data_IF_340005117395
#
_entry.id   IF_340005117395
#
_cell.length_a   1.000
_cell.length_b   1.000
_cell.length_c   1.000
_cell.angle_alpha   90.00
_cell.angle_beta   90.00
_cell.angle_gamma   90.00
#
_symmetry.space_group_name_H-M   'P 1'
#
loop_
_entity.id
_entity.type
_entity.pdbx_description
1 polymer ?
#
# COMPACT_ATOMS: atom_id res chain seq x y z
N UNK A 1 -14.61 -21.50 -4.32
CA UNK A 1 -15.00 -20.45 -5.46
C UNK A 1 -14.08 -21.29 -6.81
N UNK A 2 -14.99 -20.73 -8.15
CA UNK A 2 -14.13 -21.37 -9.89
C UNK A 2 -13.17 -20.56 -9.79
N UNK A 3 -12.40 -21.63 -10.72
CA UNK A 3 -10.77 -21.10 -11.04
C UNK A 3 -11.05 -19.55 -11.81
N UNK A 4 -12.34 -19.68 -12.71
CA UNK A 4 -12.44 -18.34 -13.99
C UNK A 4 -13.00 -17.27 -12.86
N UNK A 5 -13.13 -17.55 -11.57
CA UNK A 5 -13.42 -16.39 -10.85
C UNK A 5 -12.57 -15.88 -10.03
N UNK A 6 -12.06 -17.08 -9.76
CA UNK A 6 -10.48 -16.39 -9.17
C UNK A 6 -9.58 -15.34 -10.12
N UNK A 7 -9.71 -16.26 -11.25
CA UNK A 7 -8.20 -15.29 -12.14
C UNK A 7 -9.14 -14.05 -12.45
N UNK A 8 -10.59 -13.91 -12.73
CA UNK A 8 -11.14 -12.66 -13.08
C UNK A 8 -10.97 -11.51 -12.14
N UNK A 9 -10.69 -11.79 -10.82
CA UNK A 9 -10.29 -10.77 -9.75
C UNK A 9 -9.06 -11.13 -9.10
N UNK A 10 -7.93 -11.73 -9.84
CA UNK A 10 -6.59 -11.70 -9.04
C UNK A 10 -5.55 -11.17 -10.25
N UNK A 11 -6.20 -11.23 -11.86
CA UNK A 11 -5.21 -10.70 -13.13
C UNK A 11 -5.24 -9.17 -13.19
N UNK A 12 -4.32 -8.17 -12.86
CA UNK A 12 -4.59 -7.22 -12.90
C UNK A 12 -3.48 -6.45 -14.07
N UNK A 13 -3.37 -7.30 -15.09
CA UNK A 13 -2.61 -6.16 -16.23
C UNK A 13 -3.08 -5.82 -17.42
N UNK A 14 -2.91 -5.57 -18.68
CA UNK A 14 -4.04 -4.51 -19.45
C UNK A 14 -4.67 -5.31 -19.71
N UNK A 15 -6.31 -4.89 -19.99
CA UNK A 15 -7.49 -5.51 -20.52
C UNK A 15 -7.79 -6.77 -19.24
N UNK A 16 -7.37 -7.15 -18.73
CA UNK A 16 -7.85 -7.91 -17.47
C UNK A 16 -9.13 -7.12 -16.95
N UNK A 17 -9.95 -8.41 -16.66
CA UNK A 17 -10.95 -7.44 -15.73
C UNK A 17 -11.07 -6.78 -14.29
N UNK A 18 -10.06 -7.00 -13.25
CA UNK A 18 -9.47 -6.68 -12.11
C UNK A 18 -8.87 -5.49 -12.47
N UNK A 19 -7.76 -5.74 -13.68
CA UNK A 19 -7.17 -4.33 -14.19
C UNK A 19 -7.65 -3.23 -14.59
N UNK A 20 -8.58 -3.34 -15.53
CA UNK A 20 -9.45 -2.60 -15.94
C UNK A 20 -10.13 -2.01 -14.77
N UNK A 21 -10.67 -2.44 -13.81
CA UNK A 21 -11.38 -2.30 -12.27
C UNK A 21 -10.29 -0.97 -11.33
N UNK A 22 -9.13 -1.50 -10.93
CA UNK A 22 -8.51 -0.62 -10.20
C UNK A 22 -7.36 0.85 -11.04
N UNK A 23 -7.68 0.27 -12.15
CA UNK A 23 -7.45 1.54 -13.25
C UNK A 23 -8.17 2.67 -13.10
N UNK A 24 -9.88 2.60 -12.50
CA UNK A 24 -10.64 3.27 -12.40
C UNK A 24 -10.59 4.11 -10.61
N UNK A 25 -9.45 3.34 -10.05
CA UNK A 25 -9.32 4.56 -8.85
C UNK A 25 -7.55 5.17 -8.92
N UNK A 26 -7.27 6.17 -8.22
CA UNK A 26 -6.19 6.68 -8.19
C UNK A 26 -5.25 5.83 -7.23
N UNK A 27 -4.55 5.23 -7.63
CA UNK A 27 -3.30 3.94 -6.93
C UNK A 27 -2.13 4.63 -6.66
N UNK A 28 -1.52 4.80 -5.69
CA UNK A 28 -0.03 5.03 -5.65
C UNK A 28 0.79 4.84 -6.34
N UNK A 29 1.75 5.41 -6.79
CA UNK A 29 3.33 5.22 -7.69
C UNK A 29 4.20 5.41 -6.85
N UNK A 30 4.34 5.77 -6.44
CA UNK A 30 5.60 6.47 -5.87
C UNK A 30 5.57 7.06 -4.14
N UNK A 31 6.39 6.94 -3.56
CA UNK A 31 6.59 8.13 -2.35
C UNK A 31 7.64 9.21 -2.40
N UNK A 32 7.27 9.77 -2.58
CA UNK A 32 7.22 11.78 -2.47
C UNK A 32 9.23 11.07 -1.87
N UNK A 33 9.37 10.86 -0.90
CA UNK A 33 10.75 10.72 -0.55
C UNK A 33 11.69 9.28 -1.45
N UNK A 34 11.24 8.74 -2.40
CA UNK A 34 12.00 7.84 -3.30
C UNK A 34 12.59 8.70 -4.23
N UNK A 35 12.20 10.08 -4.26
CA UNK A 35 12.90 11.47 -5.28
C UNK A 35 13.62 12.61 -4.44
N UNK A 36 13.88 12.20 -2.91
CA UNK A 36 14.72 13.06 -2.22
C UNK A 36 16.30 12.70 -2.11
N UNK A 37 17.04 13.68 -2.29
CA UNK A 37 18.12 13.01 -2.56
C UNK A 37 19.19 13.19 -1.23
N UNK A 38 18.71 13.45 -0.09
CA UNK A 38 18.90 13.05 1.33
C UNK A 38 18.31 11.30 1.22
N UNK A 39 17.88 10.64 0.57
CA UNK A 39 17.70 8.86 0.72
C UNK A 39 18.41 8.61 -0.85
N UNK A 40 18.40 9.21 -1.72
CA UNK A 40 18.89 8.56 -2.69
C UNK A 40 19.85 9.80 -3.58
N UNK A 41 21.01 9.59 -3.15
CA UNK A 41 21.60 11.78 -3.84
C UNK A 41 21.72 11.33 -5.70
N UNK A 42 21.36 10.40 -6.42
CA UNK A 42 20.83 10.37 -7.84
C UNK A 42 20.23 11.30 -8.17
N UNK A 43 18.56 11.31 -7.00
CA UNK A 43 17.66 12.11 -7.32
C UNK A 43 17.81 13.78 -7.30
N UNK A 44 18.97 13.91 -6.99
CA UNK A 44 19.48 15.81 -7.05
C UNK A 44 19.72 16.24 -8.42
N UNK A 45 20.39 15.22 -9.76
CA UNK A 45 20.12 15.39 -11.13
C UNK A 45 19.64 14.31 -11.70
N UNK A 46 18.92 13.58 -11.27
CA UNK A 46 18.10 12.71 -12.18
C UNK A 46 16.88 11.86 -11.68
N UNK A 47 15.85 12.83 -11.35
CA UNK A 47 14.81 12.80 -10.43
C UNK A 47 13.74 11.71 -11.26
N UNK A 48 14.33 10.54 -11.58
CA UNK A 48 13.35 9.63 -12.69
C UNK A 48 13.38 8.38 -12.29
N UNK A 49 12.26 7.94 -12.11
CA UNK A 49 12.18 6.39 -11.55
C UNK A 49 11.40 5.55 -12.53
N UNK A 50 11.58 4.15 -12.55
CA UNK A 50 11.17 3.19 -13.44
C UNK A 50 9.81 3.20 -12.25
N UNK A 51 8.98 2.76 -12.44
CA UNK A 51 7.32 2.26 -12.20
C UNK A 51 6.91 1.32 -13.12
N UNK A 52 6.30 0.53 -12.02
CA UNK A 52 5.64 -0.64 -12.53
C UNK A 52 3.87 -0.89 -11.42
N UNK A 53 2.47 -0.58 -12.59
CA UNK A 53 1.15 -0.67 -11.81
C UNK A 53 0.71 -1.46 -12.89
N UNK A 54 -0.03 -2.14 -11.84
CA UNK A 54 -1.13 -3.53 -12.61
C UNK A 54 -0.63 -3.86 -13.90
N UNK A 55 0.67 -4.47 -13.65
CA UNK A 55 1.33 -5.04 -15.30
C UNK A 55 2.05 -3.99 -16.08
N UNK A 56 1.40 -2.65 -16.06
CA UNK A 56 2.09 -1.84 -17.15
C UNK A 56 3.56 -1.34 -16.63
N UNK A 57 4.63 -0.99 -17.38
CA UNK A 57 5.69 -0.33 -17.42
C UNK A 57 5.63 1.22 -17.85
N UNK A 58 5.75 2.07 -16.53
CA UNK A 58 5.91 2.99 -16.75
C UNK A 58 6.83 4.32 -16.23
N UNK A 59 7.40 5.11 -16.40
CA UNK A 59 8.60 5.98 -15.81
C UNK A 59 7.64 7.46 -15.55
N UNK A 60 8.11 7.48 -13.84
CA UNK A 60 7.86 8.15 -13.47
C UNK A 60 8.76 9.35 -13.08
N UNK A 61 8.49 10.89 -12.72
CA UNK A 61 9.70 11.79 -13.25
C UNK A 61 9.45 13.16 -12.74
N UNK A 62 10.57 14.32 -12.08
CA UNK A 62 10.06 15.24 -12.06
C UNK A 62 10.40 16.47 -12.44
N UNK A 63 10.06 17.40 -13.45
CA UNK A 63 11.04 18.43 -14.29
C UNK A 63 11.31 19.55 -13.41
N UNK A 64 12.02 20.66 -13.94
CA UNK A 64 12.63 21.34 -13.22
C UNK A 64 11.67 22.60 -12.49
N UNK A 65 10.68 22.35 -13.11
CA UNK A 65 9.59 23.19 -12.10
C UNK A 65 8.93 22.42 -11.47
N UNK A 66 9.52 21.16 -11.04
CA UNK A 66 8.61 20.54 -9.88
C UNK A 66 7.23 19.84 -9.52
N UNK A 67 7.21 20.22 -11.19
CA UNK A 67 6.03 18.94 -11.80
C UNK A 67 6.35 17.54 -12.05
N UNK A 68 5.46 16.56 -11.84
CA UNK A 68 5.32 15.46 -11.64
C UNK A 68 4.81 14.96 -13.15
N UNK A 69 5.55 14.08 -14.06
CA UNK A 69 5.10 13.63 -15.02
C UNK A 69 5.10 12.15 -14.98
N UNK A 70 4.11 11.29 -15.09
CA UNK A 70 3.75 9.86 -15.74
C UNK A 70 3.53 9.30 -16.79
N UNK A 71 4.71 8.73 -17.77
CA UNK A 71 4.40 8.21 -18.98
C UNK A 71 4.80 6.85 -19.02
N UNK A 72 4.31 6.58 -20.27
CA UNK A 72 4.49 4.71 -20.15
C UNK A 72 6.02 4.78 -20.90
N UNK A 73 6.70 3.74 -20.17
CA UNK A 73 7.82 3.66 -20.59
C UNK A 73 8.51 3.30 -21.67
N UNK A 74 7.94 2.88 -22.57
CA UNK A 74 7.97 2.58 -24.18
C UNK A 74 8.41 3.50 -24.93
N UNK A 75 9.69 4.69 -25.65
CA UNK A 75 9.49 6.02 -26.32
C UNK A 75 8.89 5.31 -27.64
N UNK A 76 7.82 6.29 -27.76
CA UNK A 76 7.09 5.73 -28.92
C UNK A 76 7.72 6.12 -30.58
N UNK A 77 8.50 6.20 -30.52
CA UNK A 77 9.41 5.78 -31.95
C UNK A 77 9.57 4.22 -32.29
N UNK A 78 10.62 3.78 -31.70
CA UNK A 78 10.70 2.38 -31.47
C UNK A 78 11.00 1.73 -29.92
N UNK A 79 10.18 2.06 -28.86
CA UNK A 79 10.26 1.17 -27.81
C UNK A 79 11.58 1.29 -26.91
N UNK A 80 12.19 1.87 -27.19
CA UNK A 80 13.37 2.26 -26.13
C UNK A 80 13.02 3.15 -24.47
N UNK A 81 13.64 2.39 -23.58
CA UNK A 81 13.27 2.09 -22.03
C UNK A 81 13.81 3.80 -21.87
N UNK A 82 12.74 4.56 -21.88
CA UNK A 82 12.74 6.26 -21.36
C UNK A 82 12.84 6.18 -19.67
N UNK A 83 12.80 5.42 -18.67
CA UNK A 83 13.80 5.58 -17.26
C UNK A 83 14.99 5.18 -17.72
N UNK A 84 15.22 5.42 -18.58
CA UNK A 84 16.87 5.06 -18.51
C UNK A 84 17.06 6.37 -19.79
N UNK A 85 16.65 7.61 -19.90
CA UNK A 85 16.24 8.93 -20.51
C UNK A 85 16.97 9.79 -20.27
N UNK A 86 17.68 10.48 -20.86
CA UNK A 86 18.04 11.78 -19.94
C UNK A 86 17.16 13.15 -19.49
N UNK A 87 16.90 13.31 -18.13
CA UNK A 87 16.94 14.36 -17.73
C UNK A 87 17.13 15.95 -17.92
N UNK A 88 16.18 16.63 -18.65
CA UNK A 88 16.49 17.63 -19.80
C UNK A 88 15.36 18.75 -18.97
N UNK A 89 15.79 20.00 -18.29
CA UNK A 89 14.59 20.69 -17.69
C UNK A 89 13.31 20.93 -17.66
N UNK A 90 12.82 20.43 -18.76
CA UNK A 90 11.36 20.20 -19.00
C UNK A 90 10.55 19.15 -19.64
N UNK A 91 11.52 18.12 -19.35
CA UNK A 91 11.28 16.80 -19.90
C UNK A 91 12.31 15.67 -19.78
N UNK A 92 11.95 14.64 -20.34
CA UNK A 92 12.74 13.25 -20.65
C UNK A 92 13.18 13.36 -22.26
N UNK A 93 14.45 12.70 -22.75
CA UNK A 93 15.18 12.86 -23.92
C UNK A 93 15.44 11.55 -23.80
N UNK A 94 14.78 11.06 -24.98
CA UNK A 94 15.45 9.29 -25.66
C UNK A 94 16.39 9.41 -25.56
N UNK A 95 17.31 8.28 -25.23
CA UNK A 95 18.99 8.16 -25.24
C UNK A 95 19.40 7.91 -27.36
N UNK A 96 18.26 7.31 -27.59
CA UNK A 96 18.62 6.07 -28.64
C UNK A 96 17.93 7.52 -30.06
N UNK A 97 16.74 8.17 -30.27
CA UNK A 97 17.18 9.09 -31.34
C UNK A 97 16.72 10.59 -30.98
N UNK A 98 17.03 10.88 -29.72
CA UNK A 98 16.74 12.18 -29.28
C UNK A 98 15.65 12.78 -28.90
N UNK A 99 14.34 12.08 -29.14
CA UNK A 99 12.71 12.58 -29.01
C UNK A 99 12.75 12.67 -27.54
N UNK A 100 11.84 14.25 -27.54
CA UNK A 100 11.81 14.54 -25.69
C UNK A 100 10.12 14.97 -25.60
N UNK A 101 9.95 14.21 -24.76
CA UNK A 101 8.67 14.80 -23.86
C UNK A 101 8.45 15.06 -22.60
N UNK A 102 7.44 16.00 -22.52
CA UNK A 102 7.12 16.82 -20.99
C UNK A 102 6.53 16.12 -20.60
N UNK A 103 6.05 16.49 -19.17
CA UNK A 103 5.27 15.78 -18.32
C UNK A 103 3.82 15.08 -18.63
N UNK A 104 3.58 15.94 -19.76
CA UNK A 104 1.95 15.80 -20.20
C UNK A 104 2.27 14.54 -21.69
N UNK A 105 3.47 14.49 -21.95
CA UNK A 105 3.97 13.11 -22.82
C UNK A 105 3.95 13.54 -24.31
N UNK A 106 3.73 15.45 -24.28
CA UNK A 106 3.50 16.33 -25.65
C UNK A 106 5.11 15.99 -26.06
N UNK A 107 5.34 15.73 -27.36
CA UNK A 107 6.70 15.79 -28.16
C UNK A 107 7.08 17.25 -28.23
N UNK A 108 8.16 17.57 -27.60
CA UNK A 108 9.20 18.65 -27.40
C UNK A 108 10.18 18.99 -28.91
N UNK A 109 10.98 17.54 -28.89
CA UNK A 109 11.57 17.73 -30.03
C UNK A 109 12.21 16.46 -30.59
N UNK A 110 12.48 16.34 -31.89
CA UNK A 110 12.81 15.15 -32.58
C UNK A 110 13.84 16.02 -33.81
N UNK A 111 15.12 15.54 -32.89
CA UNK A 111 16.69 16.47 -33.68
C UNK A 111 16.88 15.89 -34.78
N UNK A 112 16.64 14.15 -34.92
CA UNK A 112 17.17 14.18 -36.13
C UNK A 112 16.51 13.73 -37.46
N UNK A 113 15.23 14.85 -37.30
CA UNK A 113 14.51 15.17 -38.22
C UNK A 113 14.67 16.30 -39.04
N UNK A 114 14.32 16.17 -40.77
CA UNK A 114 15.03 17.25 -41.49
C UNK A 114 13.98 18.57 -40.94
N UNK A 115 15.04 19.85 -41.57
CA UNK A 115 14.34 21.33 -41.03
C UNK A 115 13.16 21.30 -41.26
N UNK A 116 11.72 21.82 -40.39
CA UNK A 116 10.81 22.09 -40.81
C UNK A 116 9.75 20.74 -40.78
N UNK A 117 10.60 19.89 -40.02
CA UNK A 117 9.40 18.55 -40.15
C UNK A 117 8.20 18.96 -38.76
N UNK A 118 6.96 18.59 -39.32
CA UNK A 118 6.12 18.82 -38.21
C UNK A 118 5.44 17.41 -37.75
N UNK A 119 6.70 16.14 -37.53
CA UNK A 119 6.78 15.35 -36.64
C UNK A 119 6.20 15.20 -35.29
N UNK A 120 7.19 16.06 -34.65
CA UNK A 120 6.50 16.68 -33.37
C UNK A 120 4.87 16.89 -33.05
N UNK A 121 4.63 17.66 -33.96
CA UNK A 121 3.03 17.62 -33.49
C UNK A 121 2.12 17.06 -33.97
N UNK A 122 2.68 15.80 -34.28
CA UNK A 122 1.62 14.51 -34.41
C UNK A 122 2.20 13.04 -33.19
N UNK A 123 3.37 13.39 -32.67
CA UNK A 123 3.75 12.11 -31.56
C UNK A 123 3.53 12.70 -30.38
N UNK A 124 2.29 11.69 -29.61
CA UNK A 124 2.36 12.28 -28.31
C UNK A 124 2.86 10.76 -27.63
N UNK A 125 3.00 10.97 -26.43
CA UNK A 125 3.57 10.01 -25.47
C UNK A 125 2.43 9.83 -24.43
N UNK A 126 1.97 8.54 -24.59
CA UNK A 126 1.09 8.22 -23.14
C UNK A 126 1.55 8.47 -21.89
N UNK A 127 0.22 9.85 -21.43
CA UNK A 127 0.76 10.02 -20.11
C UNK A 127 -0.29 9.83 -19.12
N UNK A 128 -0.30 9.67 -17.96
CA UNK A 128 -1.54 9.75 -17.12
C UNK A 128 -1.32 10.83 -16.04
N UNK A 129 -2.31 11.03 -15.12
CA UNK A 129 -2.82 12.25 -14.38
C UNK A 129 -1.94 12.12 -13.36
N UNK A 130 -1.11 12.69 -12.67
CA UNK A 130 -0.72 12.19 -11.21
C UNK A 130 -1.29 13.58 -10.04
N UNK A 131 -1.06 13.16 -8.87
CA UNK A 131 -1.55 14.15 -7.74
C UNK A 131 -0.69 13.58 -6.55
N UNK A 132 0.28 15.03 -6.20
CA UNK A 132 1.18 14.44 -4.64
C UNK A 132 0.12 14.80 -3.66
N UNK A 133 -0.01 13.49 -2.67
CA UNK A 133 -0.85 14.46 -1.47
C UNK A 133 -0.39 13.26 0.06
N UNK A 134 0.50 14.04 0.82
CA UNK A 134 0.71 13.86 2.28
C UNK A 134 1.78 12.60 2.02
N UNK A 135 3.13 12.93 0.92
CA UNK A 135 4.26 11.95 0.62
C UNK A 135 4.52 10.93 0.01
N UNK A 136 2.77 11.08 -1.28
CA UNK A 136 3.17 9.93 -1.96
C UNK A 136 2.13 10.44 -3.49
N UNK A 137 2.77 9.75 -4.37
CA UNK A 137 2.50 10.60 -5.72
C UNK A 137 1.31 9.41 -6.23
N UNK A 138 0.18 10.05 -6.98
CA UNK A 138 -1.01 9.04 -6.94
C UNK A 138 -1.22 9.31 -8.51
N UNK A 139 -1.56 7.92 -9.33
CA UNK A 139 -1.87 8.03 -10.64
C UNK A 139 -2.81 7.20 -10.79
N UNK A 140 -3.81 8.32 -11.96
CA UNK A 140 -4.92 7.92 -12.49
C UNK A 140 -4.90 6.83 -13.99
N UNK A 141 -5.35 6.13 -13.73
CA UNK A 141 -5.18 4.89 -15.01
C UNK A 141 -6.21 4.86 -16.17
N UNK A 142 -7.09 5.64 -15.55
CA UNK A 142 -8.84 5.37 -16.18
C UNK A 142 -8.58 5.90 -17.85
N UNK A 143 -9.84 5.35 -17.89
CA UNK A 143 -10.23 5.85 -19.63
C UNK A 143 -9.92 7.22 -19.81
N UNK A 144 -9.05 7.31 -21.04
CA UNK A 144 -8.88 9.02 -21.17
C UNK A 144 -10.17 10.00 -21.50
N UNK A 145 -11.11 9.31 -21.84
CA UNK A 145 -12.42 10.16 -21.86
C UNK A 145 -13.30 10.52 -21.04
N UNK A 146 -12.74 9.73 -19.80
CA UNK A 146 -13.32 10.38 -18.42
C UNK A 146 -11.98 11.21 -17.76
N UNK A 147 -12.86 12.29 -16.90
CA UNK A 147 -12.15 13.32 -15.93
C UNK A 147 -11.64 12.50 -15.14
N UNK A 148 -10.38 12.71 -14.61
CA UNK A 148 -9.72 12.03 -13.08
C UNK A 148 -10.86 12.47 -12.00
N UNK A 149 -11.42 11.81 -11.54
CA UNK A 149 -12.27 11.55 -9.91
C UNK A 149 -11.27 12.75 -8.86
N UNK A 150 -11.95 13.50 -8.06
CA UNK A 150 -11.01 13.67 -6.79
C UNK A 150 -10.78 12.68 -6.07
N UNK A 151 -9.54 13.23 -5.18
CA UNK A 151 -8.55 11.84 -4.26
C UNK A 151 -9.97 11.74 -3.54
N UNK A 152 -10.01 10.55 -2.54
CA UNK A 152 -11.13 10.31 -1.65
C UNK A 152 -10.89 10.98 -0.41
N UNK A 153 -11.91 11.73 0.18
CA UNK A 153 -12.15 12.36 1.59
C UNK A 153 -11.87 11.02 2.45
N UNK A 154 -10.47 10.84 2.72
CA UNK A 154 -10.18 9.88 3.81
C UNK A 154 -9.37 10.52 4.91
N UNK A 155 -9.25 10.06 5.84
CA UNK A 155 -8.27 10.67 7.16
C UNK A 155 -6.69 10.74 6.52
N UNK A 156 -6.48 10.20 6.27
CA UNK A 156 -4.97 10.11 5.51
C UNK A 156 -4.49 11.47 4.24
N UNK A 157 -5.34 11.84 4.02
CA UNK A 157 -5.49 12.60 2.81
C UNK A 157 -6.35 14.65 3.05
N UNK A 158 -6.84 14.37 4.89
CA UNK A 158 -7.67 15.57 4.97
C UNK A 158 -6.73 15.63 6.31
N UNK A 159 -6.34 15.41 6.87
CA UNK A 159 -5.01 15.50 7.80
C UNK A 159 -4.17 16.37 7.12
N UNK A 160 -3.53 17.29 8.16
CA UNK A 160 -2.36 17.95 7.77
C UNK A 160 -1.10 16.94 7.14
N UNK A 161 0.00 17.81 6.10
CA UNK A 161 0.77 16.76 6.06
C UNK A 161 2.15 16.27 7.23
N UNK A 162 2.52 17.41 8.59
CA UNK A 162 2.72 17.17 9.33
C UNK A 162 2.22 15.95 10.20
N UNK A 163 0.62 15.73 10.38
CA UNK A 163 -0.06 14.64 10.92
C UNK A 163 -0.14 13.27 10.52
N UNK A 164 0.68 13.34 9.34
CA UNK A 164 0.43 11.89 8.50
C UNK A 164 2.31 11.61 7.76
N UNK A 165 2.00 10.21 7.98
CA UNK A 165 3.55 9.61 7.41
C UNK A 165 3.35 8.72 6.45
N UNK A 166 3.60 8.56 5.51
CA UNK A 166 3.47 7.54 4.39
C UNK A 166 4.87 6.59 4.16
N UNK A 167 5.04 5.38 4.06
CA UNK A 167 5.93 4.26 4.18
C UNK A 167 4.85 3.26 3.21
N UNK A 168 6.06 2.25 2.66
CA UNK A 168 5.70 1.01 2.02
C UNK A 168 6.48 0.04 2.02
N UNK A 169 6.24 -1.60 1.55
CA UNK A 169 7.11 -2.36 1.61
C UNK A 169 6.33 -3.61 0.42
N UNK A 170 7.21 -4.37 -0.56
CA UNK A 170 7.34 -5.37 -1.33
C UNK A 170 6.33 -6.71 -1.01
N UNK A 171 5.57 -6.97 -1.29
CA UNK A 171 4.85 -8.11 -0.97
C UNK A 171 5.10 -9.63 -2.02
N UNK A 172 5.22 -9.95 -1.94
CA UNK A 172 5.22 -11.55 -2.94
C UNK A 172 4.10 -12.47 -3.27
N UNK A 173 3.20 -11.67 -3.66
CA UNK A 173 1.72 -12.05 -3.29
C UNK A 173 1.22 -11.27 -4.05
N UNK A 174 -0.08 -12.09 -4.48
CA UNK A 174 -1.29 -10.93 -5.64
C UNK A 174 -2.30 -9.90 -4.61
N UNK A 175 -2.55 -8.90 -5.31
CA UNK A 175 -3.28 -8.28 -4.24
C UNK A 175 -4.31 -8.23 -3.64
N UNK A 176 -5.13 -9.37 -4.21
CA UNK A 176 -6.12 -9.35 -3.57
C UNK A 176 -5.91 -10.03 -2.10
N UNK A 177 -4.94 -11.47 -2.21
CA UNK A 177 -4.41 -11.91 -0.85
C UNK A 177 -4.26 -10.30 0.03
N UNK A 178 -2.96 -9.73 -0.05
CA UNK A 178 -2.62 -9.10 0.35
C UNK A 178 -3.99 -8.02 1.24
N UNK A 179 -4.71 -7.47 0.60
CA UNK A 179 -6.16 -6.94 0.94
C UNK A 179 -6.66 -7.42 1.52
N UNK A 180 -7.26 -9.00 2.08
CA UNK A 180 -7.68 -9.57 2.59
C UNK A 180 -7.52 -10.06 3.82
N UNK A 181 -6.30 -9.76 4.26
CA UNK A 181 -5.66 -10.01 5.70
C UNK A 181 -6.22 -8.92 6.42
N UNK A 182 -6.18 -7.29 5.72
CA UNK A 182 -6.31 -6.56 5.80
C UNK A 182 -8.12 -6.06 7.13
N UNK A 183 -8.81 -7.09 5.91
CA UNK A 183 -10.67 -7.02 6.10
C UNK A 183 -10.87 -8.20 6.81
N UNK A 184 -10.24 -9.06 7.45
CA UNK A 184 -10.29 -9.85 8.42
C UNK A 184 -9.89 -9.76 9.96
N UNK A 185 -11.22 -9.43 10.56
CA UNK A 185 -11.12 -9.24 12.35
C UNK A 185 -10.61 -10.48 12.93
N UNK A 186 -10.58 -11.34 12.28
CA UNK A 186 -10.39 -12.90 13.40
C UNK A 186 -8.57 -12.94 13.68
N UNK A 187 -8.20 -12.90 12.28
CA UNK A 187 -6.57 -12.62 12.35
C UNK A 187 -5.25 -12.27 13.36
N UNK A 188 -5.81 -11.38 13.77
CA UNK A 188 -4.98 -10.50 14.45
C UNK A 188 -4.93 -11.67 16.07
N UNK A 189 -5.97 -11.49 16.44
CA UNK A 189 -5.88 -12.72 17.19
C UNK A 189 -4.76 -13.70 17.47
N UNK A 190 -4.49 -14.12 16.45
CA UNK A 190 -3.43 -15.79 16.41
C UNK A 190 -2.49 -14.87 15.74
N UNK A 191 -2.50 -14.31 14.72
CA UNK A 191 -1.21 -13.75 13.60
C UNK A 191 -0.64 -12.84 14.93
N UNK A 192 -0.74 -11.75 15.32
CA UNK A 192 -0.63 -10.54 15.69
C UNK A 192 -0.69 -10.78 17.58
N UNK A 193 -0.46 -12.28 17.86
CA UNK A 193 -0.55 -12.56 19.16
C UNK A 193 0.59 -12.74 20.35
N UNK A 194 0.93 -11.85 20.88
CA UNK A 194 2.27 -11.25 21.86
C UNK A 194 1.46 -12.61 23.05
N UNK A 195 2.51 -13.36 23.69
CA UNK A 195 2.09 -14.23 24.53
C UNK A 195 2.32 -13.37 26.23
N UNK A 196 3.29 -12.68 26.38
CA UNK A 196 2.70 -11.61 27.67
C UNK A 196 2.17 -10.56 27.21
N UNK A 197 1.99 -9.73 28.18
CA UNK A 197 1.70 -8.24 28.33
C UNK A 197 3.37 -7.51 28.61
N UNK A 198 3.81 -6.38 27.70
CA UNK A 198 4.80 -5.69 27.29
C UNK A 198 4.93 -4.42 28.57
N UNK A 199 5.60 -3.76 29.36
CA UNK A 199 5.54 -2.68 30.00
C UNK A 199 5.47 -1.60 29.19
N UNK A 200 3.43 -1.33 29.65
CA UNK A 200 3.45 0.11 28.60
C UNK A 200 4.03 1.42 28.80
N UNK A 201 4.66 1.39 30.01
CA UNK A 201 6.01 2.51 30.47
C UNK A 201 7.23 2.59 29.86
N UNK A 202 7.70 1.53 28.85
CA UNK A 202 9.24 1.16 28.07
C UNK A 202 8.89 1.43 27.09
N UNK A 203 7.35 1.33 26.31
CA UNK A 203 7.38 1.87 25.15
C UNK A 203 7.05 2.89 24.76
N UNK A 204 7.75 4.12 23.83
CA UNK A 204 7.66 5.13 23.77
C UNK A 204 6.53 5.69 22.91
N UNK A 205 6.06 7.18 22.94
CA UNK A 205 5.15 7.61 22.16
C UNK A 205 5.45 7.21 20.47
N UNK A 206 4.66 6.95 19.54
CA UNK A 206 4.78 7.27 17.85
C UNK A 206 5.66 6.33 17.72
N UNK A 207 5.89 4.84 17.87
CA UNK A 207 6.12 3.72 16.82
C UNK A 207 5.08 3.20 16.36
N UNK A 208 4.73 2.97 14.80
CA UNK A 208 4.21 2.45 14.45
C UNK A 208 3.67 1.27 14.84
N UNK A 209 4.60 -0.09 14.96
CA UNK A 209 4.25 -1.50 15.50
C UNK A 209 3.92 -1.31 16.61
N UNK A 210 4.35 -1.12 17.46
CA UNK A 210 4.65 -1.26 18.98
C UNK A 210 3.34 -0.46 19.61
N UNK A 211 2.84 1.17 18.59
CA UNK A 211 1.52 1.10 18.76
C UNK A 211 0.24 0.24 19.15
N UNK A 212 0.21 -0.67 18.26
CA UNK A 212 -0.92 -1.73 18.27
C UNK A 212 -0.49 -2.16 19.58
N UNK A 213 0.72 -2.52 19.92
CA UNK A 213 0.99 -3.79 21.52
C UNK A 213 0.29 -2.58 22.11
N UNK A 214 1.07 -1.11 22.60
CA UNK A 214 1.15 -0.61 23.33
C UNK A 214 -0.56 0.56 23.49
N UNK A 215 -1.33 0.31 23.05
CA UNK A 215 -2.56 1.42 22.77
C UNK A 215 -3.52 0.87 23.58
N UNK A 216 -3.53 1.35 24.84
CA UNK A 216 -4.64 1.29 25.88
C UNK A 216 -6.17 1.39 25.20
N UNK A 217 -7.25 0.73 25.09
CA UNK A 217 -8.54 0.93 24.63
C UNK A 217 -9.30 1.14 26.07
N UNK A 218 -8.28 1.62 27.06
CA UNK A 218 -9.27 2.11 28.23
C UNK A 218 -8.97 1.06 29.47
N UNK A 219 -9.54 1.07 30.47
CA UNK A 219 -9.28 0.87 32.24
C UNK A 219 -10.31 0.06 32.09
N UNK A 220 -9.85 -1.40 32.62
CA UNK A 220 -10.96 -2.37 33.46
C UNK A 220 -10.39 -2.78 35.03
N UNK A 221 -11.40 -2.78 35.77
CA UNK A 221 -10.78 -2.68 37.21
C UNK A 221 -9.87 -1.40 37.79
N UNK A 222 -9.69 -0.36 37.04
CA UNK A 222 -8.64 0.15 37.25
C UNK A 222 -7.11 0.12 36.63
N UNK A 223 -6.87 -1.07 35.37
CA UNK A 223 -5.81 -1.37 34.72
C UNK A 223 -6.23 -0.97 33.40
N UNK A 224 -4.90 -0.22 32.82
CA UNK A 224 -4.72 -0.10 31.31
C UNK A 224 -4.71 -1.38 30.76
N UNK A 225 -5.61 -1.80 29.73
CA UNK A 225 -5.74 -3.21 28.92
C UNK A 225 -5.19 -2.71 27.38
N UNK A 226 -4.11 -3.17 27.05
CA UNK A 226 -3.34 -3.18 25.73
C UNK A 226 -4.02 -3.60 24.76
N UNK A 227 -3.79 -3.28 23.62
CA UNK A 227 -5.02 -4.06 22.67
C UNK A 227 -4.78 -5.53 22.08
N UNK A 228 -3.36 -5.39 22.18
CA UNK A 228 -2.52 -6.60 22.21
C UNK A 228 -3.37 -7.99 23.14
N UNK A 229 -3.49 -7.89 24.40
CA UNK A 229 -4.18 -8.71 25.66
C UNK A 229 -5.49 -8.59 25.19
N UNK A 230 -6.15 -7.94 24.80
CA UNK A 230 -7.33 -7.84 24.42
C UNK A 230 -7.58 -8.76 23.51
N UNK A 231 -7.00 -8.62 22.32
CA UNK A 231 -7.01 -9.69 21.42
C UNK A 231 -6.45 -10.95 21.37
N UNK A 232 -5.44 -11.15 22.76
CA UNK A 232 -5.14 -12.27 22.91
C UNK A 232 -6.39 -13.02 23.93
N UNK A 233 -7.03 -12.43 24.74
CA UNK A 233 -7.79 -12.91 25.74
C UNK A 233 -9.16 -13.25 25.34
N UNK A 234 -9.55 -12.22 24.35
CA UNK A 234 -11.07 -11.90 23.32
C UNK A 234 -10.68 -12.34 22.48
N UNK A 235 -10.23 -13.60 21.49
CA UNK A 235 -10.09 -14.05 20.40
C UNK A 235 -11.14 -14.09 19.54
N UNK A 236 -12.14 -14.25 19.76
CA UNK A 236 -13.63 -14.92 18.64
C UNK A 236 -14.89 -13.31 18.99
N UNK A 237 -14.12 -12.41 17.95
CA UNK A 237 -15.01 -11.56 17.96
C UNK A 237 -16.34 -11.99 17.43
N UNK A 238 -16.95 -11.02 17.69
CA UNK A 238 -18.58 -11.17 16.74
C UNK A 238 -18.17 -10.02 15.40
N UNK A 239 -18.37 -10.57 14.68
CA UNK A 239 -18.01 -9.42 13.37
C UNK A 239 -19.79 -8.68 12.58
N UNK A 240 -19.83 -8.15 12.28
CA UNK A 240 -20.57 -7.17 12.11
C UNK A 240 -19.95 -6.80 10.73
N UNK A 241 -20.69 -6.22 9.67
CA UNK A 241 -20.19 -5.01 8.50
C UNK A 241 -21.71 -4.44 8.14
N UNK A 242 -22.07 -3.13 7.28
CA UNK A 242 -22.65 -2.23 6.93
C UNK A 242 -22.07 -1.64 5.92
N UNK A 243 -22.68 -1.85 4.19
CA UNK A 243 -22.33 -1.14 3.19
C UNK A 243 -22.24 0.29 3.58
N UNK A 244 -21.09 0.82 2.97
CA UNK A 244 -21.26 2.13 3.34
C UNK A 244 -21.30 2.99 1.24
N UNK A 245 -21.01 3.85 1.16
CA UNK A 245 -20.81 4.39 -0.51
C UNK A 245 -19.64 4.02 -0.94
N UNK A 246 -18.16 4.07 -0.12
CA UNK A 246 -17.31 3.87 -0.54
C UNK A 246 -16.97 2.31 -0.21
N UNK A 247 -17.29 1.20 0.54
CA UNK A 247 -17.12 0.17 0.65
C UNK A 247 -18.33 -0.66 1.68
N UNK A 248 -17.23 -0.89 2.90
CA UNK A 248 -17.82 -1.30 3.93
C UNK A 248 -17.58 -1.00 5.26
N UNK A 249 -18.33 -0.85 6.45
CA UNK A 249 -17.39 -0.48 7.32
C UNK A 249 -18.07 -1.74 8.07
N UNK A 250 -16.56 -2.12 8.96
CA UNK A 250 -16.34 -3.35 9.24
C UNK A 250 -16.52 -3.30 11.27
N UNK A 251 -17.68 -4.06 12.15
CA UNK A 251 -17.21 -3.91 13.01
C UNK A 251 -16.70 -5.28 14.17
N UNK A 252 -15.92 -5.11 14.59
CA UNK A 252 -15.77 -6.14 15.78
C UNK A 252 -15.75 -6.40 17.59
N UNK A 253 -16.75 -6.89 17.81
CA UNK A 253 -17.10 -6.83 18.60
C UNK A 253 -16.53 -7.61 19.88
N UNK A 254 -15.97 -7.55 20.83
CA UNK A 254 -15.39 -8.35 22.17
C UNK A 254 -16.17 -8.34 23.26
N UNK A 255 -16.95 -8.79 23.92
CA UNK A 255 -17.57 -8.95 25.01
C UNK A 255 -16.61 -9.41 26.32
N UNK A 256 -16.53 -8.16 26.99
CA UNK A 256 -15.30 -8.69 27.86
C UNK A 256 -15.51 -8.88 29.19
N UNK A 257 -16.72 -8.20 29.52
CA UNK A 257 -17.47 -8.13 31.06
C UNK A 257 -18.52 -8.19 30.77
N UNK A 258 -19.88 -8.69 31.57
CA UNK A 258 -21.04 -8.15 31.23
C UNK A 258 -22.06 -6.34 30.93
N UNK A 259 -20.69 -6.09 31.29
CA UNK A 259 -20.71 -4.20 31.28
C UNK A 259 -20.14 -3.86 29.94
N UNK A 260 -18.76 -4.57 29.96
CA UNK A 260 -18.26 -4.41 28.95
C UNK A 260 -17.86 -4.48 27.49
N UNK A 261 -18.02 -4.40 26.30
CA UNK A 261 -17.36 -5.04 24.77
C UNK A 261 -15.92 -3.69 24.22
N UNK A 262 -15.52 -4.57 23.87
CA UNK A 262 -14.36 -3.91 23.00
C UNK A 262 -14.93 -4.03 21.68
N UNK A 263 -15.79 -2.56 21.02
CA UNK A 263 -15.74 -2.23 19.87
C UNK A 263 -14.06 -2.19 18.74
N UNK A 264 -14.27 -2.65 17.86
CA UNK A 264 -13.23 -1.91 16.73
C UNK A 264 -13.83 -1.53 15.64
N UNK A 265 -13.86 -0.71 15.04
CA UNK A 265 -14.92 -0.16 13.46
C UNK A 265 -13.36 -0.15 12.48
N UNK A 266 -13.51 -1.19 11.48
CA UNK A 266 -12.54 -0.79 10.41
C UNK A 266 -13.46 -0.26 8.97
N UNK A 267 -13.02 0.47 8.12
CA UNK A 267 -13.20 1.08 7.35
C UNK A 267 -12.76 0.15 5.76
N UNK A 268 -13.22 -0.64 4.91
CA UNK A 268 -13.04 -1.13 4.16
C UNK A 268 -13.55 -0.37 2.92
N UNK A 269 -12.23 0.23 2.32
CA UNK A 269 -12.93 1.41 1.23
C UNK A 269 -12.20 0.45 -0.57
N UNK A 270 -13.46 0.19 -1.14
CA UNK A 270 -13.27 -0.35 -2.47
C UNK A 270 -12.14 0.42 -3.13
N UNK A 271 -11.36 -0.46 -4.41
CA UNK A 271 -11.44 -1.56 -3.92
C UNK A 271 -10.38 -2.51 -3.60
N UNK A 272 -9.13 -1.60 -3.06
CA UNK A 272 -8.05 -2.03 -2.44
C UNK A 272 -7.70 -1.49 -1.01
N UNK A 273 -8.39 -0.44 -0.09
CA UNK A 273 -8.11 0.12 0.80
C UNK A 273 -8.80 0.09 2.19
N UNK A 274 -8.16 0.09 2.96
CA UNK A 274 -8.83 -0.08 4.48
C UNK A 274 -8.21 0.89 5.59
N UNK A 275 -8.68 1.03 6.57
CA UNK A 275 -8.85 2.23 7.76
C UNK A 275 -8.58 1.35 8.98
N UNK A 276 -7.79 1.64 9.48
CA UNK A 276 -7.77 0.80 11.22
C UNK A 276 -7.52 1.48 12.01
N UNK A 277 -8.21 1.72 13.28
CA UNK A 277 -7.31 2.32 14.43
C UNK A 277 -6.49 1.51 14.76
N UNK A 278 -5.15 2.61 15.67
CA UNK A 278 -4.47 1.79 15.95
C UNK A 278 -4.00 2.55 17.61
N UNK A 279 -4.80 3.71 17.84
CA UNK A 279 -5.26 3.85 19.00
C UNK A 279 -6.56 4.94 19.03
N UNK A 280 -7.01 5.26 20.30
CA UNK A 280 -7.85 6.53 20.29
C UNK A 280 -7.66 7.92 19.10
N UNK A 281 -6.46 8.09 18.45
CA UNK A 281 -6.05 9.34 18.57
C UNK A 281 -5.53 9.20 16.87
N UNK A 282 -4.65 8.06 16.50
CA UNK A 282 -4.62 7.18 15.28
C UNK A 282 -4.87 6.57 14.53
N UNK A 283 -5.05 6.37 13.61
CA UNK A 283 -5.61 5.26 12.31
C UNK A 283 -4.04 4.84 11.42
N UNK A 284 -4.45 3.79 10.97
CA UNK A 284 -3.55 3.31 9.53
C UNK A 284 -4.76 3.14 8.62
N UNK A 285 -4.20 4.06 7.31
CA UNK A 285 -4.78 3.89 5.84
C UNK A 285 -4.03 2.87 5.17
N UNK A 286 -4.32 1.52 4.86
CA UNK A 286 -3.38 0.73 3.74
C UNK A 286 -4.18 0.61 2.97
N UNK A 287 -3.47 0.75 1.23
CA UNK A 287 -3.67 0.79 0.10
C UNK A 287 -2.72 -0.07 -0.47
N UNK A 288 -3.28 -1.78 -0.93
CA UNK A 288 -2.61 -2.63 -1.39
C UNK A 288 -2.69 -2.49 -3.35
N UNK A 289 -1.76 -2.43 -3.76
CA UNK A 289 -1.36 -1.93 -5.26
C UNK A 289 -0.75 -2.67 -6.19
N UNK A 290 -1.30 -3.43 -6.69
CA UNK A 290 -0.40 -4.35 -7.36
C UNK A 290 0.14 -3.84 -8.44
N UNK A 291 1.55 -4.21 -8.27
CA UNK A 291 2.66 -4.32 -8.90
C UNK A 291 2.15 -5.01 -10.73
N UNK A 292 2.51 -6.45 -10.40
CA UNK A 292 1.74 -7.03 -11.50
C UNK A 292 0.66 -8.02 -10.62
N UNK A 293 0.32 -9.24 -11.00
CA UNK A 293 -0.27 -11.22 -10.69
C UNK A 293 0.29 -11.59 -9.28
N UNK A 294 1.60 -11.20 -9.08
CA UNK A 294 2.53 -12.00 -8.56
C UNK A 294 3.30 -11.06 -7.40
N UNK A 295 3.20 -9.70 -7.38
CA UNK A 295 3.44 -8.32 -6.73
C UNK A 295 2.55 -7.22 -6.26
N UNK A 296 3.09 -7.08 -4.83
CA UNK A 296 2.00 -5.80 -4.63
C UNK A 296 2.85 -5.17 -3.39
N UNK A 297 2.86 -3.97 -3.82
CA UNK A 297 3.74 -2.82 -3.02
C UNK A 297 1.88 -2.47 -1.72
N UNK A 298 1.97 -2.68 -0.29
CA UNK A 298 1.47 -1.86 0.53
C UNK A 298 1.88 -0.22 0.97
N UNK A 299 0.98 0.00 0.40
CA UNK A 299 1.43 1.57 0.78
C UNK A 299 0.44 1.92 2.09
N UNK A 300 1.08 2.66 3.47
CA UNK A 300 0.99 2.77 4.30
C UNK A 300 0.52 4.07 4.96
N UNK A 301 -0.02 4.76 5.47
CA UNK A 301 -0.83 5.79 6.28
C UNK A 301 -0.40 6.07 7.56
N UNK A 302 0.35 6.35 8.26
CA UNK A 302 -0.17 6.48 10.16
C UNK A 302 -0.79 7.97 9.43
N UNK A 303 -1.92 8.26 10.46
CA UNK A 303 -2.50 9.48 10.65
C UNK A 303 -2.69 9.65 12.13
N UNK A 304 -2.48 10.96 12.51
CA UNK A 304 -2.29 11.38 13.99
C UNK A 304 -3.82 12.91 14.04
N UNK A 305 -4.42 12.61 14.83
CA UNK A 305 -5.45 13.25 15.34
C UNK A 305 -5.36 14.49 16.11
N UNK A 306 -4.31 14.23 17.03
CA UNK A 306 -4.51 15.27 18.19
C UNK A 306 -2.84 15.78 18.04
N UNK A 307 -1.62 15.09 17.59
CA UNK A 307 -0.12 16.14 17.17
C UNK A 307 0.12 15.37 15.96
N UNK A 308 1.60 16.19 15.88
CA UNK A 308 2.53 15.65 14.40
C UNK A 308 3.00 14.80 14.90
N UNK A 309 3.40 14.41 13.48
CA UNK A 309 4.33 12.94 13.85
C UNK A 309 5.58 13.18 13.42
N UNK A 310 6.50 12.35 13.87
CA UNK A 310 8.17 12.52 13.73
C UNK A 310 8.42 11.57 12.83
N UNK A 311 8.14 12.10 11.55
CA UNK A 311 8.52 11.20 10.29
C UNK A 311 9.97 10.88 10.48
N UNK A 312 10.76 11.56 10.32
CA UNK A 312 12.53 11.03 10.89
C UNK A 312 12.41 10.00 12.04
N UNK A 313 11.91 9.74 13.28
CA UNK A 313 11.91 8.98 14.15
C UNK A 313 11.30 7.67 13.32
N UNK A 314 10.07 7.72 12.60
CA UNK A 314 9.45 6.68 11.93
C UNK A 314 9.98 5.77 10.77
N UNK A 315 10.72 6.64 9.95
CA UNK A 315 11.91 6.54 8.88
C UNK A 315 13.21 5.64 9.63
N UNK A 316 13.83 5.60 10.56
CA UNK A 316 14.60 5.52 11.71
C UNK A 316 14.29 3.92 11.89
N UNK A 317 12.75 4.01 12.55
CA UNK A 317 12.41 3.10 13.27
C UNK A 317 11.73 1.57 12.28
N UNK A 318 11.77 2.03 10.91
CA UNK A 318 11.27 1.34 9.83
C UNK A 318 12.52 0.66 9.40
N UNK A 319 13.88 1.34 9.41
CA UNK A 319 14.96 0.80 8.03
C UNK A 319 15.27 -0.14 8.25
N UNK A 320 15.78 -1.01 9.63
CA UNK A 320 16.04 -2.49 9.96
C UNK A 320 15.30 -3.12 8.53
N UNK A 321 14.26 -3.04 8.49
CA UNK A 321 13.54 -3.99 8.42
C UNK A 321 13.05 -3.71 6.78
N UNK A 322 13.57 -3.17 6.17
CA UNK A 322 13.17 -2.58 4.66
C UNK A 322 14.76 -1.96 3.66
N UNK A 323 15.26 -2.93 2.69
CA UNK A 323 16.08 -2.62 2.19
C UNK A 323 15.51 -1.60 0.87
N UNK A 324 16.61 -0.29 0.84
CA UNK A 324 16.19 0.81 -0.26
C UNK A 324 17.30 0.39 -1.56
N UNK A 325 16.69 0.83 -2.30
CA UNK A 325 15.52 1.96 -2.55
C UNK A 325 14.63 1.49 -3.22
N UNK A 326 13.87 -0.01 -3.57
CA UNK A 326 12.59 -0.43 -3.72
C UNK A 326 11.96 -1.09 -2.58
N UNK A 327 12.06 -0.81 -1.59
CA UNK A 327 10.94 -0.82 -0.33
C UNK A 327 10.82 -2.44 0.09
N UNK A 328 12.33 -3.31 -0.45
CA UNK A 328 11.89 -4.96 -0.32
C UNK A 328 12.20 -5.29 1.12
N UNK A 329 11.63 -6.06 1.67
CA UNK A 329 11.48 -6.34 3.30
C UNK A 329 12.96 -7.44 3.21
N UNK A 330 13.55 -7.19 4.53
CA UNK A 330 14.49 -7.61 4.70
C UNK A 330 14.13 -9.45 5.24
N UNK A 331 12.93 -9.44 5.58
CA UNK A 331 12.68 -10.68 5.88
C UNK A 331 11.32 -11.42 4.79
N UNK A 332 11.88 -12.53 4.22
CA UNK A 332 11.27 -13.26 3.35
C UNK A 332 11.24 -14.54 3.26
N UNK A 333 10.36 -14.92 2.09
CA UNK A 333 10.60 -17.00 1.95
C UNK A 333 12.16 -17.00 1.78
N UNK A 334 12.95 -16.36 1.45
CA UNK A 334 14.34 -16.48 1.93
C UNK A 334 15.55 -16.85 2.97
N UNK A 335 14.63 -16.05 4.08
CA UNK A 335 15.06 -16.74 5.39
C UNK A 335 13.99 -17.10 6.41
N UNK A 336 12.24 -17.79 5.75
CA UNK A 336 11.58 -18.01 6.34
C UNK A 336 11.32 -17.48 7.55
N UNK A 337 10.91 -16.12 6.61
CA UNK A 337 10.70 -15.01 7.36
C UNK A 337 10.99 -14.37 8.76
N UNK A 338 11.86 -14.85 8.95
CA UNK A 338 12.96 -14.64 10.26
C UNK A 338 12.69 -15.67 11.42
N UNK A 339 11.79 -16.49 10.94
CA UNK A 339 11.15 -17.64 11.94
C UNK A 339 12.15 -18.10 12.90
N UNK A 340 11.84 -17.96 14.34
CA UNK A 340 12.77 -18.15 15.14
C UNK A 340 11.29 -19.16 16.44
N UNK A 341 12.19 -20.31 16.32
CA UNK A 341 11.64 -21.36 17.48
C UNK A 341 11.24 -20.90 18.77
N UNK A 342 12.60 -20.41 19.63
CA UNK A 342 12.51 -20.07 20.52
C UNK A 342 11.55 -18.30 21.44
N UNK A 343 11.46 -17.50 20.04
CA UNK A 343 10.61 -16.30 20.09
C UNK A 343 9.00 -17.30 19.71
N UNK A 344 8.68 -17.94 19.26
CA UNK A 344 7.54 -18.71 18.93
C UNK A 344 7.36 -18.80 20.08
N UNK A 345 7.94 -20.15 21.04
CA UNK A 345 7.50 -20.51 22.33
C UNK A 345 7.30 -19.57 23.54
N UNK A 346 8.34 -18.46 23.42
CA UNK A 346 8.41 -17.74 24.45
C UNK A 346 7.67 -16.39 24.40
N UNK A 347 7.68 -15.67 23.02
CA UNK A 347 7.07 -14.46 23.01
C UNK A 347 6.07 -14.48 21.88
N UNK A 348 6.10 -14.72 21.10
CA UNK A 348 5.16 -14.86 19.90
C UNK A 348 4.21 -15.63 19.60
N UNK A 349 3.12 -15.59 19.55
CA UNK A 349 2.04 -16.75 18.69
C UNK A 349 3.03 -17.58 17.14
N UNK A 350 3.39 -16.55 16.54
CA UNK A 350 4.32 -16.61 15.35
C UNK A 350 5.62 -17.40 15.20
N UNK A 351 6.33 -16.70 16.24
CA UNK A 351 7.83 -16.59 15.94
C UNK A 351 8.55 -16.27 14.75
N UNK A 352 7.88 -14.81 14.32
CA UNK A 352 7.96 -13.87 13.39
C UNK A 352 8.29 -12.71 13.32
N UNK A 353 9.02 -11.87 14.21
CA UNK A 353 9.32 -10.73 14.25
C UNK A 353 8.53 -10.07 15.28
N UNK A 354 9.22 -10.27 16.19
CA UNK A 354 8.27 -9.15 17.95
C UNK A 354 8.80 -8.12 17.46
N UNK A 355 9.43 -7.33 16.62
CA UNK A 355 9.77 -5.94 16.73
C UNK A 355 8.75 -5.42 15.54
N UNK A 356 8.78 -6.36 14.35
CA UNK A 356 7.79 -5.88 12.97
C UNK A 356 6.44 -6.73 12.56
N UNK A 357 5.49 -5.90 13.02
CA UNK A 357 4.50 -7.09 12.98
C UNK A 357 4.06 -7.27 11.63
N UNK A 358 4.53 -6.18 10.49
CA UNK A 358 4.00 -6.37 9.12
C UNK A 358 4.59 -7.53 8.86
N UNK A 359 5.72 -8.02 8.87
CA UNK A 359 6.55 -9.35 8.66
C UNK A 359 5.50 -10.63 8.63
N UNK A 360 4.41 -10.49 10.07
CA UNK A 360 3.37 -11.52 10.25
C UNK A 360 2.27 -11.90 9.07
N UNK A 361 1.91 -10.37 8.60
CA UNK A 361 0.89 -10.04 7.83
C UNK A 361 1.60 -10.49 5.91
N UNK A 362 2.81 -10.18 5.27
CA UNK A 362 3.78 -10.75 4.93
C UNK A 362 3.57 -12.24 4.67
N UNK A 363 4.42 -12.85 5.53
CA UNK A 363 4.37 -14.46 6.01
C UNK A 363 3.01 -15.14 5.53
N UNK A 364 1.99 -14.79 6.39
CA UNK A 364 0.60 -15.33 6.01
C UNK A 364 0.21 -15.04 4.12
N UNK A 365 -0.19 -14.17 3.56
CA UNK A 365 -0.15 -14.08 2.61
C UNK A 365 0.90 -14.32 1.26
N UNK A 366 2.15 -14.61 1.64
CA UNK A 366 3.36 -14.75 0.86
C UNK A 366 3.19 -16.69 1.21
N UNK A 367 2.62 -16.92 2.42
CA UNK A 367 3.00 -18.79 2.21
C UNK A 367 1.74 -18.92 1.52
N UNK A 368 0.76 -18.48 1.13
CA UNK A 368 -0.12 -19.05 0.29
C UNK A 368 0.18 -19.17 -1.22
N UNK A 369 1.59 -18.79 -1.74
CA UNK A 369 1.82 -18.33 -3.08
C UNK A 369 1.57 -17.48 -3.46
N UNK A 370 2.39 -17.32 -5.17
CA UNK A 370 1.99 -15.81 -5.52
C UNK A 370 0.71 -15.25 -5.99
N UNK A 371 -0.13 -16.49 -6.00
CA UNK A 371 -1.79 -16.22 -6.50
C UNK A 371 -2.38 -17.12 -5.52
N UNK A 372 -2.86 -16.72 -4.52
CA UNK A 372 -3.93 -17.66 -3.96
C UNK A 372 -4.90 -19.02 -4.84
N UNK A 373 -5.05 -20.24 -4.76
CA UNK A 373 -5.51 -20.85 -5.34
C UNK A 373 -7.15 -21.00 -4.27
N UNK A 374 -8.08 -20.60 -4.93
CA UNK A 374 -9.03 -19.84 -3.69
C UNK A 374 -10.44 -20.94 -4.22
N UNK A 375 -9.78 -22.15 -4.99
CA UNK A 375 -10.92 -23.18 -5.55
C UNK A 375 -10.90 -24.06 -4.20
N UNK A 376 -9.23 -24.01 -3.68
CA UNK A 376 -9.12 -24.90 -2.30
C UNK A 376 -9.76 -24.77 -0.81
N UNK A 377 -10.46 -23.12 -1.03
CA UNK A 377 -10.60 -22.85 -0.12
C UNK A 377 -11.27 -23.63 0.79
N UNK A 378 -11.53 -23.52 2.18
CA UNK A 378 -12.80 -23.72 3.37
C UNK A 378 -12.86 -22.64 4.13
N UNK A 379 -14.01 -22.07 3.71
CA UNK A 379 -13.81 -19.85 4.35
C UNK A 379 -14.84 -20.60 5.48
N UNK A 380 -14.76 -20.31 6.83
CA UNK A 380 -15.95 -20.00 7.76
C UNK A 380 -16.83 -19.32 8.25
N UNK A 381 -17.76 -18.78 9.18
CA UNK A 381 -18.37 -17.88 9.51
C UNK A 381 -17.39 -16.57 9.66
N UNK A 382 -16.25 -16.41 10.35
CA UNK A 382 -15.08 -15.66 10.47
C UNK A 382 -14.95 -14.86 9.32
N UNK A 383 -14.81 -15.54 7.46
CA UNK A 383 -14.52 -14.97 6.99
C UNK A 383 -15.49 -14.24 6.08
N UNK A 384 -17.17 -13.98 6.55
CA UNK A 384 -17.77 -13.33 5.53
C UNK A 384 -17.82 -12.07 5.03
N UNK A 385 -16.19 -11.16 5.66
CA UNK A 385 -16.46 -10.55 4.66
C UNK A 385 -15.65 -10.14 3.75
N UNK A 386 -14.58 -11.43 3.36
CA UNK A 386 -13.96 -11.62 2.25
C UNK A 386 -15.13 -12.26 1.20
N UNK A 387 -15.75 -12.86 2.16
CA UNK A 387 -16.44 -13.97 1.25
C UNK A 387 -17.75 -12.06 0.22
N UNK A 388 -18.10 -11.32 1.27
CA UNK A 388 -18.97 -10.24 0.58
C UNK A 388 -18.01 -9.48 -0.63
N UNK A 389 -16.36 -8.95 -0.09
CA UNK A 389 -15.70 -8.48 -0.77
C UNK A 389 -15.79 -9.24 -2.16
N UNK A 390 -15.55 -10.25 -2.37
CA UNK A 390 -15.01 -11.47 -3.48
C UNK A 390 -16.40 -11.13 -4.38
N UNK A 391 -17.49 -10.98 -3.87
CA UNK A 391 -19.09 -11.08 -4.41
C UNK A 391 -18.97 -9.48 -4.97
N UNK A 392 -18.55 -8.12 -4.48
CA UNK A 392 -18.64 -7.41 -4.89
C UNK A 392 -17.76 -6.88 -5.90
N UNK A 393 -16.37 -7.61 -5.99
CA UNK A 393 -15.36 -7.63 -7.15
C UNK A 393 -16.03 -8.09 -8.45
N UNK A 394 -16.92 -9.35 -8.24
CA UNK A 394 -17.18 -10.23 -9.20
C UNK A 394 -18.36 -9.64 -9.96
N UNK A 395 -19.32 -8.59 -9.28
CA UNK A 395 -20.40 -7.75 -10.17
C UNK A 395 -20.02 -6.84 -11.00
#
# INVERSE_FOLDING_TARGET
MKAEQNDRITRVGPGTAAGQLLRRYWQPAALVDEFNPAMDPRMAQRPVKAVRLMGQDLVLFKDAQQRWGLLDRDCPHRGADLSLGRHEGDGLRCPFHGWKFDVSGRCLDTPAEPLGSRLCDRVQQTSYPVVERNGVVFAWMGPTDVAPPPLPAIDAFLAPASHSFAFKGLWHANWLQCFEVGIDPAHPSFLHRFLHDEDLGAIGDNTGGKQFRSASVGAIDGQAWPMSRIMREFYRPDIGFEPTPQGMQITSRRPMTEELTHVRVTQSIFPSTFIIPLSATMTITQMHVPVDDTHTYWYAFFTSFDKPLDGAAMRAQRAPYISLPDYIPVSGRHNQWGFNPDEQRDQTYLGMGEDDINVHDQWAVESMGAVQDRTREHLGTSDKLIVTNRRQLLQ
#
